data_IF_402009229995
#
_entry.id   IF_402009229995
#
_cell.length_a   1.000
_cell.length_b   1.000
_cell.length_c   1.000
_cell.angle_alpha   90.00
_cell.angle_beta   90.00
_cell.angle_gamma   90.00
#
_symmetry.space_group_name_H-M   'P 1'
#
loop_
_entity.id
_entity.type
_entity.pdbx_description
1 polymer ?
#
# COMPACT_ATOMS: atom_id res chain seq x y z
N UNK A 1 -3.82 -7.59 13.40
CA UNK A 1 -4.76 -7.01 12.16
C UNK A 1 -4.40 -8.15 11.37
N UNK A 2 -4.92 -7.59 10.42
CA UNK A 2 -4.60 -8.85 9.05
C UNK A 2 -3.78 -8.01 8.06
N UNK A 3 -2.94 -8.63 6.66
CA UNK A 3 -1.64 -8.05 6.01
C UNK A 3 -2.65 -7.63 5.34
N UNK A 4 -3.79 -7.02 4.82
CA UNK A 4 -4.49 -6.52 3.79
C UNK A 4 -4.59 -5.27 4.78
N UNK A 5 -4.96 -5.08 5.77
CA UNK A 5 -5.73 -3.92 6.55
C UNK A 5 -3.71 -3.22 6.65
N UNK A 6 -2.89 -3.64 6.84
CA UNK A 6 -1.51 -2.96 7.06
C UNK A 6 -1.06 -2.62 5.83
N UNK A 7 -1.13 -3.26 4.86
CA UNK A 7 -0.88 -2.82 3.54
C UNK A 7 -2.01 -1.54 3.54
N UNK A 8 -3.07 -1.30 3.74
CA UNK A 8 -4.14 0.11 3.37
C UNK A 8 -3.88 0.87 4.26
N UNK A 9 -3.33 0.94 5.27
CA UNK A 9 -2.61 1.40 6.37
C UNK A 9 -1.41 2.31 6.60
N UNK A 10 -0.23 1.17 5.84
CA UNK A 10 0.48 1.91 5.21
C UNK A 10 0.66 2.96 3.50
N UNK A 11 -0.53 2.35 3.17
CA UNK A 11 -0.51 3.32 2.01
C UNK A 11 -0.72 4.65 2.24
N UNK A 12 -1.75 4.63 2.87
CA UNK A 12 -2.45 5.96 3.51
C UNK A 12 -1.27 6.68 4.56
N UNK A 13 -0.33 5.92 5.52
CA UNK A 13 0.36 6.80 6.12
C UNK A 13 1.47 7.54 5.15
N UNK A 14 1.91 7.05 3.97
CA UNK A 14 2.95 7.18 3.03
C UNK A 14 2.24 8.30 2.54
N UNK A 15 1.08 8.41 1.79
CA UNK A 15 0.15 9.80 1.54
C UNK A 15 0.38 10.84 2.51
N UNK A 16 -0.04 10.62 3.58
CA UNK A 16 0.30 11.67 4.55
C UNK A 16 1.41 12.43 5.03
N UNK A 17 2.09 11.30 4.92
CA UNK A 17 3.68 12.21 5.39
C UNK A 17 4.44 12.64 4.21
N UNK A 18 3.80 12.16 3.07
CA UNK A 18 4.40 12.92 1.96
C UNK A 18 3.24 14.25 1.31
N UNK A 19 2.09 14.32 1.74
CA UNK A 19 1.26 15.45 2.15
C UNK A 19 0.75 15.18 0.40
N UNK A 20 -0.01 14.19 -0.50
CA UNK A 20 0.02 13.79 -1.82
C UNK A 20 -1.29 13.11 -1.37
N UNK A 21 -2.45 13.40 -2.35
CA UNK A 21 -3.51 12.50 -2.79
C UNK A 21 -2.94 11.22 -3.07
N UNK A 22 -4.39 10.24 -2.99
CA UNK A 22 -4.66 8.79 -3.38
C UNK A 22 -4.43 8.98 -4.56
N UNK A 23 -4.67 10.30 -5.45
CA UNK A 23 -5.43 10.37 -7.02
C UNK A 23 -3.62 9.86 -7.09
N UNK A 24 -3.00 11.62 -7.22
CA UNK A 24 -1.50 11.66 -7.08
C UNK A 24 -0.74 10.44 -6.91
N UNK A 25 -0.43 10.03 -6.25
CA UNK A 25 0.09 8.34 -5.55
C UNK A 25 -0.42 7.05 -7.08
N UNK A 26 -1.94 7.20 -7.45
CA UNK A 26 -2.17 6.22 -7.98
C UNK A 26 -1.29 6.84 -9.86
N UNK A 27 -1.35 7.96 -10.20
CA UNK A 27 -0.31 8.73 -11.10
C UNK A 27 1.24 8.77 -11.04
N UNK A 28 1.59 9.08 -10.00
CA UNK A 28 3.27 8.75 -9.43
C UNK A 28 3.75 7.18 -10.19
N UNK A 29 2.66 6.15 -9.18
CA UNK A 29 2.66 4.24 -9.68
C UNK A 29 2.14 4.16 -10.51
N UNK A 30 2.12 4.76 -11.98
CA UNK A 30 1.65 4.36 -13.19
C UNK A 30 0.49 3.39 -13.50
N UNK A 31 -0.13 3.80 -12.18
CA UNK A 31 -1.66 2.73 -11.90
C UNK A 31 -2.68 4.03 -11.74
N UNK A 32 -3.88 3.04 -12.06
CA UNK A 32 -5.37 3.89 -12.31
C UNK A 32 -5.65 3.99 -11.21
N UNK A 33 -6.64 5.50 -11.05
CA UNK A 33 -6.69 5.77 -9.66
C UNK A 33 -7.88 4.90 -9.20
N UNK A 34 -8.45 4.20 -10.11
CA UNK A 34 -9.46 2.80 -9.17
C UNK A 34 -8.96 1.85 -8.44
N UNK A 35 -7.41 1.12 -9.39
CA UNK A 35 -6.25 0.26 -8.60
C UNK A 35 -5.90 0.68 -7.49
N UNK A 36 -5.71 1.63 -6.93
CA UNK A 36 -5.50 2.41 -5.73
C UNK A 36 -6.61 2.80 -5.07
N UNK A 37 -7.73 2.98 -5.78
CA UNK A 37 -8.96 2.97 -4.85
C UNK A 37 -9.43 1.34 -4.55
N UNK A 38 -9.76 0.84 -5.28
CA UNK A 38 -9.92 -1.07 -4.85
C UNK A 38 -8.87 -1.55 -3.90
N UNK A 39 -7.27 -1.60 -3.65
CA UNK A 39 -6.81 -1.69 -2.61
C UNK A 39 -7.17 -1.07 -1.66
N UNK A 40 -7.40 0.55 -1.51
CA UNK A 40 -8.32 1.09 -0.30
C UNK A 40 -9.48 0.77 0.57
N UNK A 41 -10.14 0.75 -0.68
CA UNK A 41 -11.94 0.73 0.03
C UNK A 41 -12.40 -0.39 -0.68
N UNK A 42 -11.86 -1.27 -1.70
CA UNK A 42 -12.45 -2.46 -2.00
C UNK A 42 -12.67 -3.65 -0.84
N UNK A 43 -13.85 -4.36 -1.25
CA UNK A 43 -14.21 -5.54 -0.15
C UNK A 43 -13.40 -6.32 0.36
N UNK A 44 -12.28 -6.75 -0.73
CA UNK A 44 -10.95 -7.80 -0.43
C UNK A 44 -10.33 -8.02 -1.94
N UNK A 45 -9.79 -7.32 -2.07
CA UNK A 45 -8.42 -7.20 -3.28
C UNK A 45 -6.90 -7.04 -2.50
N UNK A 46 -6.22 -8.90 -2.55
CA UNK A 46 -5.27 -8.93 -2.21
C UNK A 46 -4.16 -7.96 -3.06
N UNK A 47 -3.59 -6.95 -2.77
CA UNK A 47 -2.74 -6.39 -3.69
C UNK A 47 -1.69 -7.01 -4.36
N UNK A 48 -1.46 -7.40 -5.53
CA UNK A 48 -0.20 -8.35 -5.77
C UNK A 48 1.11 -7.67 -5.60
N UNK A 49 2.19 -8.17 -5.16
CA UNK A 49 3.19 -7.86 -4.75
C UNK A 49 3.90 -6.93 -5.57
N UNK A 50 3.75 -7.05 -7.19
CA UNK A 50 4.13 -6.01 -8.52
C UNK A 50 3.10 -4.69 -8.26
N UNK A 51 1.69 -4.45 -7.54
CA UNK A 51 1.47 -3.51 -7.82
C UNK A 51 1.90 -3.02 -6.62
N UNK A 52 2.39 -3.02 -5.47
CA UNK A 52 3.14 -2.50 -3.91
C UNK A 52 4.81 -2.10 -4.77
N UNK A 53 5.02 -2.71 -5.51
CA UNK A 53 6.26 -2.60 -6.05
C UNK A 53 6.39 -1.45 -7.33
N UNK A 54 5.10 -0.95 -7.88
CA UNK A 54 4.77 -0.02 -8.37
C UNK A 54 4.25 1.32 -7.77
N UNK A 55 3.80 1.16 -6.18
CA UNK A 55 3.65 2.15 -5.49
C UNK A 55 4.80 2.71 -4.94
N UNK A 56 5.97 1.91 -4.89
CA UNK A 56 7.48 1.75 -3.95
C UNK A 56 8.08 2.53 -5.10
N UNK A 57 7.82 2.19 -6.20
CA UNK A 57 8.95 2.96 -7.37
C UNK A 57 8.22 4.29 -7.26
N UNK A 58 7.27 4.31 -7.68
CA UNK A 58 6.27 6.16 -7.46
C UNK A 58 6.57 6.84 -6.56
N UNK A 59 7.03 6.42 -5.34
CA UNK A 59 7.52 7.16 -4.46
C UNK A 59 8.88 6.83 -3.63
N UNK A 60 9.90 6.74 -5.19
CA UNK A 60 11.43 6.54 -4.51
C UNK A 60 11.73 6.09 -3.35
N UNK A 61 11.41 4.43 -3.59
CA UNK A 61 11.04 3.55 -1.91
C UNK A 61 11.99 2.20 -2.30
N UNK A 62 12.29 1.60 -1.96
CA UNK A 62 12.23 0.09 -2.02
C UNK A 62 11.05 -0.87 -2.05
N UNK A 63 10.90 -1.98 -1.62
CA UNK A 63 9.71 -2.84 -1.28
C UNK A 63 10.42 -3.13 0.61
N UNK A 64 11.44 -2.91 0.79
CA UNK A 64 12.09 -3.12 1.71
C UNK A 64 11.70 -2.05 2.70
N UNK A 65 12.05 -0.74 2.53
CA UNK A 65 11.21 0.36 3.10
C UNK A 65 9.70 0.42 3.09
N UNK A 66 8.99 -0.60 2.19
CA UNK A 66 7.80 0.10 2.04
C UNK A 66 7.36 -0.98 3.80
N UNK A 67 7.83 -2.22 4.03
CA UNK A 67 7.22 -3.10 4.74
C UNK A 67 8.05 -2.82 5.99
N UNK A 68 9.02 -2.18 6.54
CA UNK A 68 9.76 -1.57 7.24
C UNK A 68 8.75 -0.52 8.04
N UNK A 69 7.60 -1.21 8.96
CA UNK A 69 6.76 -0.23 9.49
C UNK A 69 6.04 -1.25 10.24
N UNK A 70 5.59 -0.14 11.26
CA UNK A 70 5.23 -0.75 12.75
C UNK A 70 3.85 -1.72 12.22
N UNK A 71 3.36 -1.00 11.03
CA UNK A 71 1.92 -2.03 10.56
C UNK A 71 2.29 -3.33 10.30
N UNK A 72 3.20 -4.02 9.76
CA UNK A 72 3.79 -5.43 9.92
C UNK A 72 4.32 -6.22 10.90
N UNK A 73 5.00 -5.75 12.23
CA UNK A 73 5.35 -6.76 13.16
C UNK A 73 4.51 -7.53 14.07
N UNK A 74 2.96 -6.68 14.01
CA UNK A 74 2.10 -7.59 14.80
C UNK A 74 1.30 -8.13 14.03
N UNK A 75 1.36 -8.72 12.59
CA UNK A 75 0.08 -8.99 11.76
C UNK A 75 -0.49 -10.85 11.97
N UNK A 76 -1.58 -11.07 12.37
CA UNK A 76 -1.93 -12.45 12.69
C UNK A 76 -1.64 -13.27 11.69
N UNK A 77 -1.40 -14.62 12.22
CA UNK A 77 -0.71 -15.63 11.76
C UNK A 77 -2.69 -15.93 10.57
N UNK A 78 -1.87 -16.16 9.23
CA UNK A 78 -2.75 -16.40 8.38
C UNK A 78 -2.79 -17.81 8.09
N UNK A 79 -2.37 -18.97 8.80
CA UNK A 79 -2.39 -20.23 9.00
C UNK A 79 -2.38 -20.72 10.43
N UNK A 80 -3.71 -21.52 10.56
CA UNK A 80 -4.40 -21.69 12.00
C UNK A 80 -3.80 -23.43 12.26
#
# INVERSE_FOLDING_TARGET
MDTISAIKTRILRLCAERSITINKLATMSALPPSSVKNILYGKSTDPKISTIKKICDGLDMTLIDFFDAPEFENLEPEIK
#
